data_IF_510989645058
#
_entry.id   IF_510989645058
#
_cell.length_a   1.000
_cell.length_b   1.000
_cell.length_c   1.000
_cell.angle_alpha   90.00
_cell.angle_beta   90.00
_cell.angle_gamma   90.00
#
_symmetry.space_group_name_H-M   'P 1'
#
loop_
_entity.id
_entity.type
_entity.pdbx_description
1 polymer ?
#
# COMPACT_ATOMS: atom_id res chain seq x y z
N UNK A 1 -38.60 32.43 -33.49
CA UNK A 1 -37.18 32.37 -33.88
C UNK A 1 -36.40 32.72 -32.48
N UNK A 2 -36.29 33.13 -31.46
CA UNK A 2 -35.78 33.48 -30.39
C UNK A 2 -35.83 32.87 -28.94
N UNK A 3 -36.91 31.89 -29.02
CA UNK A 3 -37.20 31.04 -27.61
C UNK A 3 -36.81 29.88 -27.70
N UNK A 4 -36.74 29.30 -28.81
CA UNK A 4 -36.38 27.28 -29.19
C UNK A 4 -34.91 27.77 -29.21
N UNK A 5 -33.60 28.90 -29.76
CA UNK A 5 -32.58 28.83 -29.95
C UNK A 5 -31.95 29.20 -28.63
N UNK A 6 -32.71 29.53 -27.11
CA UNK A 6 -32.54 29.85 -25.77
C UNK A 6 -32.26 28.57 -25.07
N UNK A 7 -33.43 27.44 -25.78
CA UNK A 7 -33.41 26.32 -24.89
C UNK A 7 -32.59 25.45 -25.32
N UNK A 8 -32.37 25.36 -26.90
CA UNK A 8 -31.31 24.51 -27.40
C UNK A 8 -29.43 25.04 -26.93
N UNK A 9 -29.79 26.24 -26.32
CA UNK A 9 -28.26 26.52 -26.15
C UNK A 9 -28.20 26.33 -24.46
N UNK A 10 -29.11 26.48 -24.07
CA UNK A 10 -28.86 25.52 -22.06
C UNK A 10 -29.16 24.33 -22.30
N UNK A 11 -30.06 23.76 -22.86
CA UNK A 11 -29.51 21.94 -23.10
C UNK A 11 -27.73 21.63 -23.39
N UNK A 12 -27.39 22.44 -24.72
CA UNK A 12 -26.13 21.81 -25.18
C UNK A 12 -25.00 22.51 -23.96
N UNK A 13 -25.28 23.46 -23.32
CA UNK A 13 -24.70 23.94 -21.89
C UNK A 13 -24.24 22.77 -20.85
N UNK A 14 -25.86 22.53 -20.83
CA UNK A 14 -25.58 21.63 -19.77
C UNK A 14 -24.95 19.82 -20.09
N UNK A 15 -25.26 20.01 -21.48
CA UNK A 15 -24.54 18.73 -21.38
C UNK A 15 -22.86 18.66 -21.53
N UNK A 16 -21.70 19.97 -21.49
CA UNK A 16 -20.66 20.60 -21.39
C UNK A 16 -20.28 20.29 -19.97
N UNK A 17 -21.39 20.42 -18.99
CA UNK A 17 -21.26 20.28 -17.53
C UNK A 17 -20.85 18.72 -16.68
N UNK A 18 -21.42 17.78 -17.54
CA UNK A 18 -21.42 16.29 -16.89
C UNK A 18 -20.58 15.39 -17.13
N UNK A 19 -19.02 15.74 -17.84
CA UNK A 19 -17.96 15.06 -17.88
C UNK A 19 -16.48 15.83 -16.58
N UNK A 20 -17.43 15.11 -15.82
CA UNK A 20 -16.15 15.61 -14.41
C UNK A 20 -15.45 14.25 -14.37
N UNK A 21 -14.36 14.44 -15.37
CA UNK A 21 -13.03 13.09 -14.68
C UNK A 21 -13.10 13.24 -13.89
N UNK A 22 -13.26 11.85 -12.72
CA UNK A 22 -13.13 11.96 -11.40
C UNK A 22 -10.85 11.72 -11.58
N UNK A 23 -10.74 13.15 -10.56
CA UNK A 23 -9.30 12.81 -10.50
C UNK A 23 -8.97 11.25 -10.19
N UNK A 24 -7.99 10.66 -10.92
CA UNK A 24 -7.73 9.30 -9.76
C UNK A 24 -7.01 9.60 -8.67
N UNK A 25 -7.37 8.92 -7.42
CA UNK A 25 -7.19 8.62 -6.12
C UNK A 25 -5.79 7.15 -5.62
N UNK A 26 -4.98 7.78 -4.87
CA UNK A 26 -4.36 6.70 -4.30
C UNK A 26 -4.56 6.38 -2.43
N UNK A 27 -4.19 5.62 -2.52
CA UNK A 27 -4.05 5.10 -0.97
C UNK A 27 -3.24 5.29 -0.34
N UNK A 28 -2.98 6.55 0.93
CA UNK A 28 -1.76 6.59 1.72
C UNK A 28 -2.32 6.02 3.30
N UNK A 29 -1.21 5.94 4.55
CA UNK A 29 -1.78 5.01 5.28
C UNK A 29 -2.69 6.13 6.36
N UNK A 30 -2.84 7.78 5.55
CA UNK A 30 -3.49 8.76 6.30
C UNK A 30 -4.94 8.76 5.77
N UNK A 31 -5.12 7.64 4.24
CA UNK A 31 -6.21 7.83 3.83
C UNK A 31 -5.89 7.89 2.32
N UNK A 32 -7.22 8.43 1.39
CA UNK A 32 -7.13 8.55 0.09
C UNK A 32 -6.78 9.99 -0.34
N UNK A 33 -5.75 10.56 -1.28
CA UNK A 33 -5.77 11.42 -1.77
C UNK A 33 -5.66 11.19 -3.26
N UNK A 34 -5.59 13.03 -4.16
CA UNK A 34 -5.63 12.68 -5.45
C UNK A 34 -4.09 12.26 -5.84
N UNK A 35 -4.02 11.23 -6.93
CA UNK A 35 -2.67 10.84 -7.39
C UNK A 35 -1.97 12.20 -8.07
N UNK A 36 -2.47 13.17 -7.85
CA UNK A 36 -1.51 14.18 -8.87
C UNK A 36 -0.90 15.20 -7.20
N UNK A 37 -1.59 14.76 -5.89
CA UNK A 37 -0.97 15.10 -4.72
C UNK A 37 0.27 14.02 -4.42
N UNK A 38 0.83 13.42 -4.91
CA UNK A 38 1.76 12.06 -4.68
C UNK A 38 2.67 13.57 -4.95
N UNK A 39 3.23 14.59 -5.42
CA UNK A 39 4.34 14.75 -5.71
C UNK A 39 5.92 14.01 -5.96
N UNK A 40 7.09 14.50 -5.60
CA UNK A 40 8.43 13.59 -5.54
C UNK A 40 8.41 12.77 -4.92
N UNK A 41 8.19 11.23 -5.17
CA UNK A 41 8.19 10.21 -4.18
C UNK A 41 9.53 8.93 -4.68
N UNK A 42 9.61 8.99 -3.75
CA UNK A 42 10.33 7.81 -3.25
C UNK A 42 9.90 6.43 -3.63
N UNK A 43 9.88 5.61 -4.54
CA UNK A 43 8.87 4.41 -4.68
C UNK A 43 9.31 3.09 -4.26
N UNK A 44 10.44 2.65 -3.81
CA UNK A 44 10.88 1.79 -3.02
C UNK A 44 11.81 1.89 -1.96
N UNK A 45 11.22 1.89 -0.78
CA UNK A 45 11.50 2.08 0.43
C UNK A 45 11.26 1.04 1.57
N UNK A 46 12.06 0.72 2.83
CA UNK A 46 11.74 0.14 3.79
C UNK A 46 12.27 0.89 5.42
N UNK A 47 11.27 0.94 5.67
CA UNK A 47 11.78 1.87 7.40
C UNK A 47 11.66 1.31 8.51
N UNK A 48 10.76 -0.16 8.61
CA UNK A 48 11.46 -1.20 9.35
C UNK A 48 11.45 -2.65 8.82
N UNK A 49 12.39 -3.28 9.02
CA UNK A 49 12.73 -4.30 8.67
C UNK A 49 12.66 -5.41 9.74
N UNK A 50 12.37 -6.75 9.62
CA UNK A 50 12.67 -7.93 10.44
C UNK A 50 13.08 -9.25 9.80
N UNK A 51 14.20 -9.42 9.98
CA UNK A 51 15.16 -10.45 9.09
C UNK A 51 14.77 -11.86 9.95
N UNK A 52 14.07 -11.89 11.02
CA UNK A 52 14.23 -13.00 11.83
C UNK A 52 13.04 -14.46 11.29
N UNK A 53 12.13 -13.83 10.53
CA UNK A 53 11.23 -15.32 9.78
C UNK A 53 9.96 -14.72 10.28
N UNK A 54 8.75 -15.55 9.42
CA UNK A 54 7.66 -15.06 9.96
C UNK A 54 7.15 -15.91 10.99
N UNK A 55 8.01 -16.80 11.29
CA UNK A 55 7.12 -17.85 12.67
C UNK A 55 7.92 -16.79 13.95
N UNK A 56 8.35 -15.62 14.14
CA UNK A 56 9.12 -15.37 15.13
C UNK A 56 8.83 -13.48 14.93
N UNK A 57 8.39 -13.18 13.73
CA UNK A 57 8.19 -11.93 13.80
C UNK A 57 7.12 -11.22 14.37
N UNK A 58 6.80 -10.38 14.86
CA UNK A 58 5.79 -9.40 15.11
C UNK A 58 6.06 -8.49 16.29
N UNK A 59 5.02 -7.56 16.36
CA UNK A 59 5.21 -6.08 16.67
C UNK A 59 5.39 -6.10 18.40
N UNK A 60 5.74 -7.26 18.97
CA UNK A 60 6.61 -7.37 20.22
C UNK A 60 8.32 -7.21 20.41
N UNK A 61 8.88 -7.34 18.58
CA UNK A 61 9.90 -7.52 18.55
C UNK A 61 10.45 -5.93 18.85
N UNK A 62 9.76 -4.58 18.62
CA UNK A 62 10.08 -3.53 18.74
C UNK A 62 9.45 -2.84 18.93
N UNK A 63 9.88 -1.43 19.80
CA UNK A 63 9.14 -0.56 20.25
C UNK A 63 8.91 0.61 19.08
N UNK A 64 7.60 0.79 19.23
CA UNK A 64 7.45 1.46 17.83
C UNK A 64 8.10 3.37 18.11
N UNK A 65 7.97 3.68 19.76
CA UNK A 65 8.18 5.14 19.80
C UNK A 65 9.95 5.26 19.83
N UNK A 66 10.54 3.91 20.41
CA UNK A 66 11.91 4.12 19.71
C UNK A 66 12.60 4.02 18.07
N UNK A 67 11.38 3.07 17.51
CA UNK A 67 11.75 3.46 15.94
C UNK A 67 11.26 4.70 15.14
N UNK A 68 10.17 5.42 16.36
CA UNK A 68 9.68 6.54 15.43
C UNK A 68 11.18 7.57 15.84
N UNK A 69 11.58 8.15 17.01
CA UNK A 69 12.50 8.37 17.50
C UNK A 69 14.09 8.46 16.14
N UNK A 70 13.93 7.37 16.02
CA UNK A 70 15.35 6.82 14.65
C UNK A 70 15.18 6.86 13.84
N UNK A 71 13.53 6.56 12.66
CA UNK A 71 13.39 6.73 11.87
C UNK A 71 13.23 8.29 11.23
N UNK A 72 12.43 9.10 11.95
CA UNK A 72 12.27 10.64 11.54
C UNK A 72 13.14 11.41 10.97
N UNK A 73 13.95 11.35 11.61
CA UNK A 73 15.42 12.49 11.12
C UNK A 73 15.41 12.58 9.82
N UNK A 74 15.12 11.00 9.49
CA UNK A 74 15.34 11.07 8.00
C UNK A 74 14.63 11.10 7.34
N UNK A 75 12.95 10.88 7.57
CA UNK A 75 11.83 11.46 6.73
C UNK A 75 11.93 12.80 7.18
N UNK A 76 12.16 13.65 7.86
CA UNK A 76 12.42 15.36 8.25
C UNK A 76 13.84 15.60 6.91
N UNK A 77 14.41 15.10 6.79
CA UNK A 77 15.21 14.81 5.67
C UNK A 77 14.95 14.99 4.60
N UNK A 78 14.24 13.84 4.03
CA UNK A 78 13.62 13.14 2.53
C UNK A 78 12.79 14.78 2.19
N UNK A 79 11.89 15.27 3.02
CA UNK A 79 11.35 16.21 3.22
C UNK A 79 11.68 17.38 2.75
N UNK A 80 12.88 17.84 3.41
CA UNK A 80 13.73 19.09 3.39
C UNK A 80 14.12 18.79 1.81
N UNK A 81 14.27 17.48 1.01
CA UNK A 81 15.35 17.84 -0.40
C UNK A 81 13.56 17.59 -1.10
N UNK A 82 12.51 17.76 -0.68
CA UNK A 82 11.78 18.07 -1.38
C UNK A 82 10.76 16.93 -1.52
N UNK A 83 11.03 15.85 -1.77
CA UNK A 83 10.12 14.52 -1.70
C UNK A 83 8.89 14.74 -0.38
N UNK A 84 7.88 14.44 -0.74
CA UNK A 84 6.26 14.31 -0.59
C UNK A 84 6.04 13.16 0.11
N UNK A 85 6.18 12.25 -0.72
CA UNK A 85 5.53 10.48 -0.87
C UNK A 85 6.90 9.72 -0.57
N UNK A 86 6.64 8.36 0.39
CA UNK A 86 7.55 7.50 0.40
C UNK A 86 6.78 5.92 0.08
N UNK A 87 7.15 5.12 -0.70
CA UNK A 87 6.46 4.04 -0.99
C UNK A 87 6.93 2.92 -0.05
N UNK A 88 6.83 2.33 1.17
CA UNK A 88 7.00 1.47 2.01
C UNK A 88 6.36 0.20 1.49
N UNK A 89 7.79 -0.46 1.00
CA UNK A 89 7.55 -1.90 0.47
C UNK A 89 7.89 -3.03 1.21
N UNK A 90 8.16 -3.15 2.91
CA UNK A 90 8.09 -4.07 3.45
C UNK A 90 6.76 -5.50 3.39
N UNK A 91 6.47 -6.22 3.14
CA UNK A 91 5.24 -6.77 3.64
C UNK A 91 4.94 -7.68 4.77
N UNK A 92 3.71 -7.68 5.48
CA UNK A 92 3.63 -8.66 6.44
C UNK A 92 4.54 -9.74 6.59
N UNK A 93 4.90 -10.04 7.82
CA UNK A 93 6.02 -11.14 8.69
C UNK A 93 7.03 -10.95 8.25
N UNK A 94 7.90 -9.24 7.18
CA UNK A 94 9.18 -9.04 7.33
C UNK A 94 9.07 -7.41 8.20
N UNK A 95 8.05 -7.39 8.54
CA UNK A 95 8.29 -6.20 9.63
C UNK A 95 7.13 -5.05 9.42
N UNK A 96 6.57 -5.21 8.45
CA UNK A 96 5.23 -4.00 8.37
C UNK A 96 4.20 -3.56 9.34
N UNK A 97 4.54 -2.60 9.75
CA UNK A 97 3.92 -2.07 11.21
C UNK A 97 2.85 -0.81 10.74
N UNK A 98 1.22 -0.92 10.48
CA UNK A 98 0.67 -0.07 9.69
C UNK A 98 0.43 1.41 10.75
N UNK A 99 0.56 1.22 12.15
CA UNK A 99 0.55 2.09 13.20
C UNK A 99 1.46 2.75 13.36
N UNK A 100 2.69 2.00 13.46
CA UNK A 100 4.23 2.58 13.34
C UNK A 100 3.89 3.82 12.12
N UNK A 101 3.86 3.51 10.41
CA UNK A 101 3.87 4.05 9.87
C UNK A 101 2.87 5.04 9.80
N UNK A 102 1.54 5.05 10.22
CA UNK A 102 0.76 6.32 10.49
C UNK A 102 1.63 7.52 11.85
N UNK A 103 1.87 6.51 12.57
CA UNK A 103 2.95 7.92 13.53
C UNK A 103 4.10 8.30 13.05
N UNK A 104 4.68 7.94 11.82
CA UNK A 104 5.68 8.30 11.27
C UNK A 104 5.47 9.57 9.84
N UNK A 105 4.04 9.04 9.46
CA UNK A 105 3.48 9.69 8.50
C UNK A 105 2.77 11.01 8.97
N UNK A 106 2.04 10.89 10.43
CA UNK A 106 1.52 12.41 10.96
C UNK A 106 2.93 13.09 11.71
N UNK A 107 3.95 12.52 12.39
CA UNK A 107 4.99 13.17 12.65
C UNK A 107 6.21 13.94 11.74
N UNK A 108 6.19 13.40 10.53
CA UNK A 108 7.07 13.83 9.30
C UNK A 108 6.16 14.79 8.35
N UNK A 109 4.67 14.58 7.89
CA UNK A 109 4.00 15.15 7.26
C UNK A 109 4.55 14.80 5.41
N UNK A 110 5.78 13.68 6.01
CA UNK A 110 5.51 12.75 4.44
C UNK A 110 4.65 11.35 4.28
N UNK A 111 3.90 11.78 3.03
CA UNK A 111 2.95 10.50 2.53
C UNK A 111 3.71 9.68 2.81
N UNK A 112 3.07 8.59 3.46
CA UNK A 112 3.42 7.25 3.19
C UNK A 112 2.48 5.86 2.43
N UNK A 113 3.06 5.35 2.04
CA UNK A 113 1.89 3.93 1.16
C UNK A 113 2.50 3.00 1.66
N UNK A 114 1.69 2.37 2.16
CA UNK A 114 1.91 0.92 2.39
C UNK A 114 1.25 -0.35 1.69
N UNK A 115 1.56 -1.72 1.72
CA UNK A 115 1.10 -2.80 1.20
C UNK A 115 0.03 -3.75 1.90
N UNK A 116 -0.24 -4.38 0.58
CA UNK A 116 -0.45 -6.13 1.45
C UNK A 116 0.18 -7.17 0.68
N UNK A 117 0.30 -8.73 0.96
CA UNK A 117 1.09 -9.08 0.28
C UNK A 117 1.88 -9.93 0.89
N UNK A 118 2.58 -10.95 0.47
CA UNK A 118 3.24 -11.85 1.07
C UNK A 118 4.81 -11.83 0.73
N UNK A 119 6.26 -12.25 0.93
CA UNK A 119 7.54 -11.78 0.41
C UNK A 119 7.84 -13.30 0.66
N UNK A 120 7.60 -14.05 -0.64
CA UNK A 120 8.15 -15.71 -0.86
C UNK A 120 9.87 -15.66 -1.21
N UNK A 121 10.83 -15.13 -1.65
CA UNK A 121 11.73 -15.18 -1.48
C UNK A 121 12.83 -15.61 -0.50
N UNK A 122 13.89 -15.71 -0.52
CA UNK A 122 14.61 -16.38 0.65
C UNK A 122 14.31 -17.64 1.47
N UNK A 123 13.86 -18.34 0.47
CA UNK A 123 13.55 -19.72 0.79
C UNK A 123 11.89 -19.72 1.56
N UNK A 124 11.35 -18.73 1.14
CA UNK A 124 10.37 -18.89 1.82
C UNK A 124 10.04 -18.22 3.11
N UNK A 125 11.51 -17.95 4.04
CA UNK A 125 10.90 -17.33 5.18
C UNK A 125 10.32 -16.72 6.06
N UNK A 126 9.83 -16.00 5.12
CA UNK A 126 8.99 -15.02 5.71
C UNK A 126 7.38 -15.29 4.98
N UNK A 127 6.89 -16.27 4.85
CA UNK A 127 5.80 -17.20 4.28
C UNK A 127 5.14 -17.53 5.59
N UNK A 128 4.42 -17.52 6.41
CA UNK A 128 3.84 -17.82 7.08
C UNK A 128 3.25 -19.29 7.38
N UNK A 129 2.68 -19.66 8.18
CA UNK A 129 2.44 -21.87 8.15
C UNK A 129 1.21 -21.65 7.22
N UNK A 130 0.39 -20.17 7.49
CA UNK A 130 -1.48 -20.92 6.65
C UNK A 130 -0.78 -20.35 4.97
N UNK A 131 0.65 -19.55 4.89
CA UNK A 131 0.83 -19.32 3.62
C UNK A 131 1.22 -20.77 2.74
N UNK A 132 1.87 -22.02 3.58
CA UNK A 132 1.66 -23.10 2.42
C UNK A 132 0.62 -23.88 3.21
N UNK A 133 -0.47 -23.70 3.92
CA UNK A 133 -1.86 -24.57 3.99
C UNK A 133 -2.55 -23.94 3.17
N UNK A 134 -2.96 -22.74 2.89
CA UNK A 134 -3.91 -22.21 1.92
C UNK A 134 -3.60 -22.59 0.50
N UNK A 135 -4.89 -22.28 -0.43
CA UNK A 135 -4.36 -22.12 -1.53
C UNK A 135 -4.18 -20.59 -1.97
N UNK A 136 -4.17 -20.24 -3.54
CA UNK A 136 -4.05 -19.53 -4.00
C UNK A 136 -5.29 -18.01 -3.61
N UNK A 137 -6.28 -18.50 -4.35
CA UNK A 137 -7.78 -17.69 -3.90
C UNK A 137 -7.85 -17.44 -1.93
N UNK A 138 -7.53 -18.36 -0.89
CA UNK A 138 -7.56 -18.01 -0.01
C UNK A 138 -6.51 -16.89 0.19
N UNK A 139 -5.38 -17.20 0.11
CA UNK A 139 -4.40 -16.17 0.36
C UNK A 139 -4.94 -14.42 -0.37
N UNK A 140 -5.67 -14.95 -1.41
CA UNK A 140 -6.19 -13.79 -2.24
C UNK A 140 -7.21 -13.47 -1.49
N UNK A 141 -7.98 -13.95 -0.64
CA UNK A 141 -8.84 -13.45 0.18
C UNK A 141 -8.66 -12.12 1.03
N UNK A 142 -7.67 -13.02 1.84
CA UNK A 142 -6.97 -12.37 2.78
C UNK A 142 -6.37 -10.66 2.24
N UNK A 143 -5.70 -10.80 1.12
CA UNK A 143 -4.93 -9.32 0.66
C UNK A 143 -6.40 -8.61 0.19
N UNK A 144 -7.28 -9.17 -0.17
CA UNK A 144 -8.90 -8.56 -0.86
C UNK A 144 -9.58 -7.88 1.31
N UNK A 145 -9.20 -9.02 1.82
CA UNK A 145 -9.86 -8.47 3.19
C UNK A 145 -9.16 -6.94 3.71
N UNK A 146 -8.08 -6.94 3.61
CA UNK A 146 -6.85 -5.67 4.13
C UNK A 146 -7.57 -4.64 3.05
N UNK A 147 -7.66 -4.78 2.30
CA UNK A 147 -8.04 -3.75 0.70
C UNK A 147 -8.85 -2.80 1.08
N UNK A 148 -10.25 -3.98 1.89
CA UNK A 148 -11.82 -3.42 1.82
C UNK A 148 -11.89 -3.24 3.30
N UNK A 149 -11.37 -3.70 4.61
CA UNK A 149 -11.75 -3.65 5.83
C UNK A 149 -10.29 -3.24 6.48
N UNK A 150 -8.99 -2.90 6.13
CA UNK A 150 -7.82 -2.54 6.71
C UNK A 150 -7.24 -3.15 7.21
N UNK A 151 -5.74 -2.82 7.16
CA UNK A 151 -4.90 -3.78 7.58
C UNK A 151 -5.03 -4.08 9.69
N UNK A 152 -5.49 -5.19 9.90
CA UNK A 152 -5.47 -5.77 10.96
C UNK A 152 -6.35 -5.17 12.03
N UNK A 153 -7.63 -4.01 11.28
CA UNK A 153 -8.57 -3.17 12.16
C UNK A 153 -7.89 -1.86 12.79
N UNK A 154 -6.35 -1.55 12.03
CA UNK A 154 -5.76 -0.66 12.17
C UNK A 154 -6.55 0.97 11.91
N UNK A 155 -7.55 0.66 10.84
CA UNK A 155 -7.80 1.81 9.76
C UNK A 155 -7.33 1.89 8.96
N UNK A 156 -5.81 1.65 8.48
CA UNK A 156 -4.82 1.46 7.47
C UNK A 156 -5.39 0.75 6.50
N UNK A 157 -5.36 0.96 5.01
CA UNK A 157 -5.20 0.77 3.72
C UNK A 157 -4.14 0.26 2.87
N UNK A 158 -3.72 -1.19 2.49
CA UNK A 158 -2.70 -0.64 1.52
C UNK A 158 -3.26 -0.53 -0.36
N UNK A 159 -2.27 0.68 -0.25
CA UNK A 159 -2.08 1.11 -1.51
C UNK A 159 -2.08 0.57 -2.63
N UNK A 160 -1.05 -0.85 -2.41
CA UNK A 160 -0.72 -1.84 -3.82
C UNK A 160 -0.39 -3.35 -3.41
N UNK A 161 -0.05 -4.31 -3.73
CA UNK A 161 0.21 -5.63 -3.83
C UNK A 161 1.73 -5.95 -3.60
N UNK A 162 2.04 -6.26 -2.34
CA UNK A 162 3.69 -6.18 -2.80
C UNK A 162 3.95 -7.96 -2.36
N UNK A 163 4.62 -8.30 -3.69
CA UNK A 163 5.15 -9.77 -3.44
C UNK A 163 6.56 -9.91 -3.81
N UNK A 164 7.15 -10.87 -3.17
CA UNK A 164 8.44 -11.52 -3.92
C UNK A 164 8.93 -12.93 -4.40
N UNK A 165 9.35 -12.92 -5.16
CA UNK A 165 10.28 -14.99 -5.61
C UNK A 165 11.27 -14.60 -5.79
N UNK A 166 11.62 -16.14 -5.93
CA UNK A 166 13.25 -16.59 -6.22
C UNK A 166 13.56 -15.84 -7.66
N UNK A 167 15.15 -16.20 -7.61
CA UNK A 167 15.53 -16.41 -8.98
C UNK A 167 15.36 -17.60 -9.64
N UNK A 168 15.53 -17.21 -10.96
CA UNK A 168 15.27 -18.79 -11.24
C UNK A 168 13.78 -19.03 -11.80
N UNK A 169 13.62 -20.63 -11.98
CA UNK A 169 11.97 -21.04 -12.41
C UNK A 169 11.56 -21.05 -10.76
N UNK A 170 10.44 -20.92 -11.08
CA UNK A 170 9.30 -20.42 -9.71
C UNK A 170 9.33 -21.85 -8.99
N UNK A 171 9.41 -21.65 -7.54
CA UNK A 171 9.00 -23.00 -6.82
C UNK A 171 7.37 -23.02 -6.81
N UNK A 172 7.12 -23.58 -6.14
CA UNK A 172 4.77 -24.14 -5.92
C UNK A 172 4.78 -23.13 -5.10
N UNK A 173 5.21 -22.93 -4.13
CA UNK A 173 4.98 -21.44 -2.82
C UNK A 173 5.53 -19.94 -4.17
N UNK A 174 5.93 -19.46 -4.73
CA UNK A 174 6.61 -18.63 -5.20
C UNK A 174 5.13 -18.59 -6.33
N UNK A 175 5.05 -19.51 -7.06
CA UNK A 175 3.65 -19.79 -8.14
C UNK A 175 2.19 -19.51 -7.14
N UNK A 176 2.33 -20.25 -6.34
CA UNK A 176 0.82 -19.88 -5.61
C UNK A 176 0.83 -17.96 -5.07
N UNK A 177 2.03 -17.64 -4.66
CA UNK A 177 2.14 -16.50 -4.27
C UNK A 177 1.75 -15.12 -5.32
N UNK A 178 2.38 -15.43 -6.75
CA UNK A 178 1.59 -14.66 -7.65
C UNK A 178 0.54 -15.09 -8.39
N UNK A 179 -0.16 -16.12 -8.57
CA UNK A 179 -1.24 -16.44 -8.46
C UNK A 179 -2.32 -15.84 -7.49
N UNK A 180 -2.03 -15.85 -6.43
CA UNK A 180 -2.92 -15.17 -5.57
C UNK A 180 -3.14 -13.79 -5.55
N UNK A 181 -1.56 -13.19 -5.81
CA UNK A 181 -1.61 -11.22 -6.36
C UNK A 181 -2.50 -11.43 -7.56
N UNK A 182 -2.62 -12.34 -8.50
CA UNK A 182 -3.28 -11.55 -10.27
C UNK A 182 -4.99 -11.74 -9.77
N UNK A 183 -5.16 -12.95 -8.32
CA UNK A 183 -6.71 -13.21 -7.98
C UNK A 183 -6.96 -11.71 -7.44
N UNK A 184 -6.37 -11.42 -6.46
CA UNK A 184 -6.53 -9.99 -5.56
C UNK A 184 -6.75 -8.77 -5.95
N UNK A 185 -5.66 -8.86 -7.66
CA UNK A 185 -5.71 -7.36 -8.24
C UNK A 185 -7.08 -7.63 -9.13
N UNK A 186 -7.71 -8.28 -9.71
CA UNK A 186 -9.31 -8.29 -10.58
C UNK A 186 -10.40 -7.11 -9.31
#
# INVERSE_FOLDING_TARGET
MKLNNLILLAILTSILLSCTVEEPKVIIVDGEIPAGALGKTLHHEHLLVDFIGADSTGYHRWNRDSVVEKVLPYLQEIKNRGYKTLVECTPAYLGRDPELLKMLSEKSGVQLMTNTGYYSAVNAKFIPEHGFKETAEELSKRWIDEARNGIEGTGVFPGFIKIAVERGPLKEINRKVVEAACIAHK
#
